data_IF_034137692120
#
_entry.id   IF_034137692120
#
_cell.length_a   1.000
_cell.length_b   1.000
_cell.length_c   1.000
_cell.angle_alpha   90.00
_cell.angle_beta   90.00
_cell.angle_gamma   90.00
#
_symmetry.space_group_name_H-M   'P 1'
#
loop_
_entity.id
_entity.type
_entity.pdbx_description
1 polymer ?
#
# COMPACT_ATOMS: atom_id res chain seq x y z
N UNK A 1 -12.37 38.14 7.67
CA UNK A 1 -11.55 37.41 8.60
C UNK A 1 -10.59 36.22 7.26
N UNK A 2 -9.41 36.67 7.11
CA UNK A 2 -9.00 35.87 6.34
C UNK A 2 -7.83 34.76 6.85
N UNK A 3 -8.10 33.54 6.78
CA UNK A 3 -7.84 32.03 6.58
C UNK A 3 -6.46 31.53 5.91
N UNK A 4 -5.52 32.04 6.82
CA UNK A 4 -4.18 32.08 5.91
C UNK A 4 -4.01 30.58 5.29
N UNK A 5 -3.97 30.38 4.23
CA UNK A 5 -2.84 30.06 3.68
C UNK A 5 -1.88 29.36 3.35
N UNK A 6 -1.90 27.88 4.17
CA UNK A 6 -0.25 27.54 4.62
C UNK A 6 0.48 27.45 3.16
N UNK A 7 1.63 27.53 3.04
CA UNK A 7 2.32 27.41 1.99
C UNK A 7 2.59 25.89 2.18
N UNK A 8 2.36 25.54 0.61
CA UNK A 8 2.65 23.62 -0.05
C UNK A 8 4.05 23.15 0.45
N UNK A 9 5.32 24.01 1.03
CA UNK A 9 6.23 24.16 1.26
C UNK A 9 6.56 22.84 3.16
N UNK A 10 5.56 23.46 3.70
CA UNK A 10 5.55 22.63 4.82
C UNK A 10 5.55 21.06 5.13
N UNK A 11 4.13 20.76 3.91
CA UNK A 11 4.04 19.09 3.85
C UNK A 11 4.93 18.52 3.17
N UNK A 12 5.66 19.10 2.27
CA UNK A 12 6.48 18.39 1.55
C UNK A 12 7.87 18.50 2.25
N UNK A 13 8.61 19.15 3.65
CA UNK A 13 9.35 18.70 4.47
C UNK A 13 9.66 18.13 5.60
N UNK A 14 8.31 18.15 6.21
CA UNK A 14 7.62 16.71 6.49
C UNK A 14 7.55 15.33 6.18
N UNK A 15 7.69 14.87 5.25
CA UNK A 15 7.84 13.89 4.20
C UNK A 15 9.17 13.49 4.18
N UNK A 16 9.72 14.71 3.38
CA UNK A 16 11.30 14.70 3.40
C UNK A 16 12.02 13.96 4.00
N UNK A 17 11.70 14.34 5.74
CA UNK A 17 12.54 14.18 6.91
C UNK A 17 12.64 12.96 7.49
N UNK A 18 11.99 12.11 6.69
CA UNK A 18 11.86 10.94 7.49
C UNK A 18 12.20 9.40 6.54
N UNK A 19 12.82 10.17 5.06
CA UNK A 19 13.40 9.03 4.48
C UNK A 19 15.06 9.65 4.32
N UNK A 20 16.15 9.20 4.96
CA UNK A 20 17.39 9.69 4.67
C UNK A 20 17.93 9.28 3.28
N UNK A 21 17.89 10.01 2.41
CA UNK A 21 19.05 9.87 1.18
C UNK A 21 18.57 8.69 0.56
N UNK A 22 17.17 8.63 -0.26
CA UNK A 22 16.74 7.89 -1.10
C UNK A 22 16.41 9.15 -2.16
N UNK A 23 16.70 9.18 -3.24
CA UNK A 23 15.96 10.27 -4.33
C UNK A 23 14.99 9.88 -4.71
N UNK A 24 13.51 10.84 -4.90
CA UNK A 24 12.42 10.49 -5.72
C UNK A 24 12.54 9.21 -6.79
N UNK A 25 12.64 8.09 -6.80
CA UNK A 25 11.81 7.82 -7.79
C UNK A 25 10.61 8.20 -8.08
N UNK A 26 10.52 9.50 -9.12
CA UNK A 26 9.06 9.27 -9.68
C UNK A 26 9.32 8.75 -10.79
N UNK A 27 7.64 8.15 -10.89
CA UNK A 27 7.30 7.12 -12.13
C UNK A 27 7.31 8.47 -13.14
N UNK A 28 8.26 7.92 -14.20
CA UNK A 28 8.52 8.79 -15.43
C UNK A 28 6.94 8.43 -16.72
N UNK A 29 6.44 9.43 -16.86
CA UNK A 29 4.89 9.35 -17.37
C UNK A 29 6.16 9.16 -19.34
N UNK A 30 6.05 8.45 -20.08
CA UNK A 30 5.78 8.32 -21.03
C UNK A 30 6.12 9.23 -21.78
N UNK A 31 6.61 9.79 -22.62
CA UNK A 31 6.41 11.40 -23.65
C UNK A 31 5.51 11.15 -24.68
N UNK A 32 4.77 9.71 -24.99
CA UNK A 32 3.69 9.80 -25.83
C UNK A 32 2.61 8.68 -24.97
N UNK A 33 1.85 8.99 -24.74
CA UNK A 33 0.56 8.39 -23.80
C UNK A 33 -0.16 7.27 -24.97
N UNK A 34 0.17 7.79 -26.27
CA UNK A 34 -0.52 6.48 -27.13
C UNK A 34 -0.21 5.20 -26.55
N UNK A 35 -0.88 3.92 -26.77
CA UNK A 35 -0.24 2.33 -26.84
C UNK A 35 0.99 2.27 -28.07
N UNK A 36 1.66 1.58 -27.66
CA UNK A 36 2.57 0.99 -28.51
C UNK A 36 1.92 -0.11 -29.61
N UNK A 37 1.85 -0.55 -31.10
CA UNK A 37 1.03 -1.49 -31.65
C UNK A 37 1.51 -2.76 -31.11
N UNK A 38 2.12 -3.20 -30.18
CA UNK A 38 2.14 -4.27 -30.18
C UNK A 38 1.27 -4.69 -28.01
N UNK A 39 1.05 -3.65 -27.48
CA UNK A 39 0.71 -3.54 -26.06
C UNK A 39 -0.83 -3.44 -26.53
N UNK A 40 -1.73 -4.15 -26.20
CA UNK A 40 -2.75 -4.21 -26.53
C UNK A 40 -3.76 -3.56 -25.58
N UNK A 41 -3.39 -3.67 -23.92
CA UNK A 41 -4.23 -3.25 -23.04
C UNK A 41 -3.46 -3.01 -22.14
N UNK A 42 -3.24 -1.31 -21.56
CA UNK A 42 -2.95 -0.95 -19.89
C UNK A 42 -4.15 -0.58 -19.09
N UNK A 43 -3.24 -0.46 -17.48
CA UNK A 43 -4.17 -0.28 -16.67
C UNK A 43 -4.98 1.45 -17.04
N UNK A 44 -4.39 2.24 -17.73
CA UNK A 44 -5.27 3.68 -18.08
C UNK A 44 -6.35 3.00 -19.31
N UNK A 45 -5.95 2.18 -19.85
CA UNK A 45 -6.95 1.88 -21.04
C UNK A 45 -8.04 1.00 -20.47
N UNK A 46 -7.95 0.31 -19.09
CA UNK A 46 -8.98 -0.31 -18.31
C UNK A 46 -9.87 0.62 -17.99
N UNK A 47 -9.33 2.06 -17.47
CA UNK A 47 -10.42 2.71 -17.12
C UNK A 47 -10.74 3.85 -18.51
N UNK A 48 -10.48 3.74 -19.34
CA UNK A 48 -10.86 4.21 -20.54
C UNK A 48 -11.65 2.97 -21.39
N UNK A 49 -11.52 2.34 -21.38
CA UNK A 49 -12.15 1.00 -22.23
C UNK A 49 -13.73 0.88 -21.02
N UNK A 50 -13.48 0.71 -19.87
CA UNK A 50 -14.18 0.23 -19.08
C UNK A 50 -15.57 0.91 -18.24
N UNK A 51 -14.77 2.73 -18.49
CA UNK A 51 -15.24 3.52 -17.55
C UNK A 51 -15.05 3.01 -15.91
N UNK A 52 -14.54 2.31 -15.84
CA UNK A 52 -14.19 1.71 -14.05
C UNK A 52 -12.91 1.94 -14.01
N UNK A 53 -12.52 2.30 -12.42
CA UNK A 53 -11.41 1.90 -11.88
C UNK A 53 -11.15 0.20 -11.95
N UNK A 54 -9.66 -0.05 -12.03
CA UNK A 54 -9.53 -1.40 -12.15
C UNK A 54 -9.71 -2.33 -10.89
N UNK A 55 -10.03 -1.33 -9.51
CA UNK A 55 -10.46 -2.37 -8.63
C UNK A 55 -12.14 -2.23 -8.78
N UNK A 56 -12.87 -1.77 -9.39
CA UNK A 56 -14.64 -1.91 -9.35
C UNK A 56 -15.06 -3.15 -10.48
N UNK A 57 -14.27 -3.54 -11.22
CA UNK A 57 -13.71 -4.67 -12.13
C UNK A 57 -14.52 -5.99 -11.46
N UNK A 58 -13.34 -6.45 -10.76
CA UNK A 58 -13.33 -7.90 -10.04
C UNK A 58 -14.50 -7.66 -8.98
N UNK A 59 -14.71 -6.62 -8.32
CA UNK A 59 -15.90 -6.70 -7.18
C UNK A 59 -17.00 -6.56 -7.78
N UNK A 60 -17.31 -6.23 -9.19
CA UNK A 60 -18.73 -5.96 -9.90
C UNK A 60 -18.57 -8.02 -10.19
N UNK A 61 -17.32 -8.18 -10.44
CA UNK A 61 -17.92 -9.77 -10.92
C UNK A 61 -17.86 -10.81 -9.83
N UNK A 62 -17.83 -10.01 -8.70
CA UNK A 62 -17.62 -11.26 -6.83
C UNK A 62 -15.70 -11.46 -6.75
N UNK A 63 -15.13 -11.35 -7.52
CA UNK A 63 -14.04 -12.35 -7.52
C UNK A 63 -13.30 -10.98 -6.74
N UNK A 64 -14.16 -10.52 -6.37
CA UNK A 64 -12.53 -9.17 -5.07
C UNK A 64 -12.19 -9.94 -3.99
N UNK A 65 -10.74 -9.46 -3.04
CA UNK A 65 -10.69 -10.41 -2.18
C UNK A 65 -11.52 -9.78 -1.31
N UNK A 66 -11.73 -10.26 0.10
CA UNK A 66 -12.49 -9.84 0.92
C UNK A 66 -10.99 -9.11 1.74
N UNK A 67 -10.03 -9.07 1.50
CA UNK A 67 -9.02 -7.65 2.08
C UNK A 67 -8.31 -6.86 1.34
N UNK A 68 -8.67 -6.24 1.20
CA UNK A 68 -7.81 -5.04 0.64
C UNK A 68 -6.35 -5.62 0.23
N UNK A 69 -5.76 -5.79 -0.99
CA UNK A 69 -4.65 -5.77 -1.87
C UNK A 69 -3.45 -5.09 -1.09
N UNK A 70 -3.38 -3.79 -0.44
CA UNK A 70 -2.45 -3.24 0.09
C UNK A 70 -2.22 -3.71 1.00
N UNK A 71 -3.17 -4.10 2.08
CA UNK A 71 -3.18 -4.83 3.33
C UNK A 71 -2.47 -6.25 3.18
N UNK A 72 -3.31 -7.25 2.16
CA UNK A 72 -2.48 -8.33 1.76
C UNK A 72 -0.84 -8.28 1.62
N UNK A 73 -0.32 -6.97 0.98
CA UNK A 73 1.17 -7.05 0.55
C UNK A 73 1.90 -7.13 2.21
N UNK A 74 1.18 -6.26 2.45
CA UNK A 74 2.29 -5.74 3.74
C UNK A 74 2.10 -7.04 4.65
N UNK A 75 1.46 -7.60 4.92
CA UNK A 75 1.34 -8.90 5.99
C UNK A 75 2.27 -10.27 5.22
N UNK A 76 2.42 -10.18 3.85
CA UNK A 76 2.79 -11.07 2.99
C UNK A 76 4.21 -10.15 3.17
N UNK A 77 4.71 -9.33 3.35
CA UNK A 77 6.26 -8.67 3.67
C UNK A 77 6.57 -9.09 5.27
N UNK A 78 5.69 -9.18 6.20
CA UNK A 78 6.11 -9.37 7.76
C UNK A 78 6.28 -10.80 7.94
N UNK A 79 5.59 -11.67 7.19
CA UNK A 79 5.41 -12.84 7.01
C UNK A 79 6.74 -13.61 6.61
N UNK A 80 7.12 -13.13 5.66
CA UNK A 80 8.60 -13.10 5.11
C UNK A 80 10.10 -12.25 5.93
N UNK A 81 9.57 -11.45 6.52
CA UNK A 81 10.45 -11.03 7.50
C UNK A 81 10.43 -11.78 8.89
N UNK A 82 9.51 -12.27 9.46
CA UNK A 82 9.64 -13.01 11.13
C UNK A 82 10.15 -14.46 10.37
N UNK A 83 10.14 -15.07 9.52
CA UNK A 83 10.98 -16.29 8.94
C UNK A 83 12.18 -15.93 8.56
N UNK A 84 12.29 -15.06 8.14
CA UNK A 84 14.15 -14.24 7.96
C UNK A 84 14.70 -14.49 9.54
N UNK A 85 13.73 -13.68 10.56
CA UNK A 85 14.56 -13.54 11.43
C UNK A 85 14.55 -14.57 12.37
N UNK A 86 13.50 -15.85 12.51
CA UNK A 86 13.83 -16.94 13.02
C UNK A 86 15.01 -17.77 12.72
N UNK A 87 15.24 -17.62 11.86
CA UNK A 87 17.16 -17.70 11.67
C UNK A 87 17.85 -17.18 12.03
N UNK A 88 17.65 -15.72 11.59
CA UNK A 88 18.52 -14.48 11.92
C UNK A 88 18.14 -13.43 13.31
N UNK A 89 18.30 -14.56 14.40
CA UNK A 89 18.17 -13.86 15.66
C UNK A 89 18.55 -12.54 16.05
N UNK A 90 19.96 -12.50 15.75
CA UNK A 90 21.09 -10.89 16.27
C UNK A 90 20.42 -9.72 15.28
N UNK A 91 20.08 -9.89 14.03
CA UNK A 91 19.20 -8.94 13.11
C UNK A 91 18.74 -7.39 13.65
N UNK A 92 19.25 -6.81 13.80
CA UNK A 92 18.77 -5.74 14.52
C UNK A 92 17.89 -4.98 13.63
N UNK A 93 18.42 -4.43 11.97
CA UNK A 93 18.05 -3.96 11.34
C UNK A 93 16.56 -4.33 10.62
N UNK A 94 16.84 -5.61 10.34
CA UNK A 94 15.44 -6.81 10.70
C UNK A 94 14.17 -6.36 11.34
N UNK A 95 14.61 -6.52 12.65
CA UNK A 95 13.43 -6.41 13.76
C UNK A 95 13.09 -5.03 13.94
N UNK A 96 13.65 -3.51 13.29
CA UNK A 96 13.38 -2.57 13.24
C UNK A 96 12.37 -2.45 11.84
N UNK A 97 12.68 -3.13 10.80
CA UNK A 97 11.58 -2.77 9.53
C UNK A 97 10.57 -3.81 9.99
N UNK A 98 10.72 -4.22 10.78
CA UNK A 98 9.58 -5.24 11.35
C UNK A 98 8.25 -3.98 11.65
N UNK A 99 8.59 -3.61 12.65
CA UNK A 99 8.16 -2.70 13.86
C UNK A 99 7.53 -1.56 12.42
N UNK A 100 8.28 -1.01 11.39
CA UNK A 100 8.03 -0.15 10.61
C UNK A 100 6.86 -0.32 9.60
N UNK A 101 6.66 -2.03 9.58
CA UNK A 101 6.00 -2.30 8.79
C UNK A 101 4.18 -2.66 9.23
N UNK A 102 4.50 -3.09 10.36
CA UNK A 102 3.53 -3.07 11.65
C UNK A 102 2.57 -2.05 11.90
N UNK A 103 3.63 -0.99 12.00
CA UNK A 103 2.51 0.17 12.27
C UNK A 103 2.90 0.73 10.98
N UNK A 104 2.93 0.46 10.29
CA UNK A 104 1.78 1.08 8.94
C UNK A 104 1.11 -0.36 8.62
N UNK A 105 0.44 -1.63 8.47
CA UNK A 105 -0.50 -2.42 8.94
C UNK A 105 -1.77 -1.36 10.07
N UNK A 106 -1.31 -1.45 10.88
CA UNK A 106 -1.58 -0.54 12.24
C UNK A 106 -2.41 0.86 11.46
N UNK A 107 -1.55 1.32 10.79
CA UNK A 107 -2.60 2.89 10.08
C UNK A 107 -3.30 2.42 8.98
N UNK A 108 -3.03 2.05 8.22
CA UNK A 108 -3.94 1.30 7.10
C UNK A 108 -5.51 0.40 7.89
N UNK A 109 -5.10 -0.08 8.65
CA UNK A 109 -6.68 -1.16 9.24
C UNK A 109 -7.17 -0.05 9.59
N UNK A 110 -6.49 1.29 10.88
CA UNK A 110 -7.51 2.61 11.02
C UNK A 110 -8.42 3.18 9.99
N UNK A 111 -7.61 3.49 8.76
CA UNK A 111 -8.75 3.96 7.65
C UNK A 111 -9.18 3.40 6.84
N UNK A 112 -9.29 1.76 7.11
CA UNK A 112 -9.96 1.20 6.76
C UNK A 112 -11.07 0.50 7.01
N UNK A 113 -11.16 0.74 8.70
CA UNK A 113 -11.87 0.98 9.46
C UNK A 113 -13.36 2.19 9.37
N UNK A 114 -12.36 3.15 9.44
CA UNK A 114 -13.36 4.08 9.05
C UNK A 114 -14.14 4.37 7.71
N UNK A 115 -13.52 3.86 6.20
CA UNK A 115 -13.97 3.89 5.29
C UNK A 115 -15.12 2.64 5.11
N UNK A 116 -15.25 1.82 6.39
CA UNK A 116 -16.62 0.52 6.39
C UNK A 116 -15.95 -0.51 5.02
N UNK A 117 -14.63 -0.87 4.71
CA UNK A 117 -14.08 -1.49 3.74
C UNK A 117 -13.27 -2.88 5.08
N UNK A 118 -13.28 -2.57 5.62
CA UNK A 118 -12.80 -4.06 6.87
C UNK A 118 -14.14 -3.66 8.11
N UNK A 119 -14.65 -4.87 8.81
CA UNK A 119 -15.24 -5.18 9.76
C UNK A 119 -14.53 -4.10 10.89
N UNK A 120 -15.59 -3.75 11.51
CA UNK A 120 -14.81 -3.07 12.85
C UNK A 120 -14.02 -3.73 14.16
N UNK A 121 -14.48 -4.75 14.13
CA UNK A 121 -13.97 -5.95 14.92
C UNK A 121 -12.63 -6.65 14.22
N UNK A 122 -12.45 -6.12 13.06
CA UNK A 122 -11.22 -7.07 12.46
C UNK A 122 -9.85 -6.31 13.31
N UNK A 123 -8.80 -7.14 13.97
CA UNK A 123 -7.51 -6.68 14.24
C UNK A 123 -6.29 -7.82 13.89
N UNK A 124 -5.46 -6.75 13.73
CA UNK A 124 -4.50 -7.33 13.69
C UNK A 124 -3.61 -8.17 14.40
N UNK A 125 -2.99 -9.28 14.25
CA UNK A 125 -2.44 -10.10 15.04
C UNK A 125 -1.12 -10.71 14.72
N UNK A 126 0.41 -10.52 15.47
CA UNK A 126 1.69 -10.95 14.86
C UNK A 126 1.62 -12.85 14.93
N UNK A 127 0.52 -13.16 15.25
CA UNK A 127 0.59 -14.48 15.35
C UNK A 127 -0.49 -15.48 14.26
N UNK A 128 -1.49 -14.65 14.30
CA UNK A 128 -2.65 -14.91 13.26
C UNK A 128 -2.04 -14.60 11.81
N UNK A 129 -1.24 -14.15 11.84
CA UNK A 129 -0.55 -13.70 10.16
C UNK A 129 -0.61 -14.63 9.11
N UNK A 130 -0.10 -15.56 9.47
CA UNK A 130 0.15 -16.60 8.36
C UNK A 130 -1.02 -17.91 7.87
N UNK A 131 -2.38 -17.62 8.87
CA UNK A 131 -3.51 -17.85 8.24
C UNK A 131 -4.91 -17.26 8.07
N UNK A 132 -4.29 -16.04 8.07
CA UNK A 132 -5.25 -14.91 6.84
C UNK A 132 -4.70 -15.11 5.93
N UNK A 133 -3.37 -15.48 5.20
CA UNK A 133 -3.30 -15.24 3.57
C UNK A 133 -3.45 -17.07 2.88
N UNK A 134 -3.84 -18.18 4.28
CA UNK A 134 -3.88 -19.24 3.20
C UNK A 134 -5.83 -19.10 2.91
#
# INVERSE_FOLDING_TARGET
MSILLMPPSISAAIVRMHSRGKGISSSALPYKRTLPSWLKTSSQDVNSVTGSKILRIPKAHGLAPEIPEDLYHLIKKVVAIKKHLERNRKDKDSKFRLILVESRIHRLARYYKRTKKLPPVWKYESTTTSTLMA
#
